data_IF_400756140588
#
_entry.id   IF_400756140588
#
_cell.length_a   1.000
_cell.length_b   1.000
_cell.length_c   1.000
_cell.angle_alpha   90.00
_cell.angle_beta   90.00
_cell.angle_gamma   90.00
#
_symmetry.space_group_name_H-M   'P 1'
#
loop_
_entity.id
_entity.type
_entity.pdbx_description
1 polymer ?
#
# COMPACT_ATOMS: atom_id res chain seq x y z
N UNK A 1 11.00 -20.70 2.63
CA UNK A 1 9.89 -20.51 3.52
C UNK A 1 8.97 -19.51 2.80
N UNK A 2 8.37 -19.37 1.83
CA UNK A 2 7.17 -18.22 1.38
C UNK A 2 5.50 -19.06 1.41
N UNK A 3 5.34 -18.72 2.97
CA UNK A 3 3.49 -19.22 2.66
C UNK A 3 3.21 -18.61 1.96
N UNK A 4 1.82 -19.37 1.39
CA UNK A 4 0.66 -19.50 0.46
C UNK A 4 0.10 -17.85 1.45
N UNK A 5 0.37 -16.56 1.19
CA UNK A 5 -0.77 -15.45 2.03
C UNK A 5 -1.57 -15.59 1.68
N UNK A 6 -2.77 -15.47 1.79
CA UNK A 6 -3.93 -15.34 1.57
C UNK A 6 -4.24 -14.02 0.40
N UNK A 7 -4.57 -14.41 -0.52
CA UNK A 7 -4.36 -13.29 -1.24
C UNK A 7 -5.87 -12.12 -0.45
N UNK A 8 -5.57 -10.99 -0.30
CA UNK A 8 -6.12 -9.95 0.56
C UNK A 8 -7.13 -9.49 -0.77
N UNK A 9 -8.86 -9.49 -0.59
CA UNK A 9 -9.43 -8.80 -1.52
C UNK A 9 -9.09 -7.13 -1.64
N UNK A 10 -9.46 -7.04 -2.83
CA UNK A 10 -9.28 -6.00 -3.16
C UNK A 10 -10.33 -4.58 -2.17
N UNK A 11 -11.65 -5.55 -2.07
CA UNK A 11 -12.44 -4.57 -0.83
C UNK A 11 -12.18 -4.41 0.36
N UNK A 12 -11.23 -5.44 1.14
CA UNK A 12 -10.37 -5.48 1.94
C UNK A 12 -10.22 -4.21 2.33
N UNK A 13 -10.29 -3.95 4.11
CA UNK A 13 -9.91 -2.53 4.36
C UNK A 13 -8.33 -2.63 4.58
N UNK A 14 -7.87 -1.42 4.50
CA UNK A 14 -5.93 -0.93 4.74
C UNK A 14 -5.67 -2.08 6.53
N UNK A 15 -6.95 -1.56 7.70
CA UNK A 15 -6.46 -2.00 8.38
C UNK A 15 -5.90 -3.47 8.68
N UNK A 16 -6.18 -4.37 7.43
CA UNK A 16 -6.00 -5.75 7.41
C UNK A 16 -4.36 -6.07 7.36
N UNK A 17 -3.64 -5.01 6.47
CA UNK A 17 -2.85 -5.18 6.10
C UNK A 17 -1.49 -4.82 6.90
N UNK A 18 -1.88 -4.50 8.33
CA UNK A 18 -1.31 -4.17 9.81
C UNK A 18 -0.05 -2.84 9.76
N UNK A 19 -0.62 -2.17 8.72
CA UNK A 19 0.37 -0.75 8.70
C UNK A 19 0.50 0.06 9.90
N UNK A 20 1.63 0.69 9.63
CA UNK A 20 1.66 1.78 11.04
C UNK A 20 1.34 2.92 10.82
N UNK A 21 0.06 2.71 11.72
CA UNK A 21 -0.74 4.41 12.37
C UNK A 21 -0.36 5.81 11.41
N UNK A 22 1.15 5.85 11.16
CA UNK A 22 1.51 6.86 10.61
C UNK A 22 0.99 6.50 9.18
N UNK A 23 1.45 5.91 8.32
CA UNK A 23 1.08 5.34 7.41
C UNK A 23 -0.29 5.23 6.64
N UNK A 24 -1.20 4.67 7.47
CA UNK A 24 -2.51 4.24 7.42
C UNK A 24 -3.29 6.15 7.58
N UNK A 25 -3.12 7.10 8.58
CA UNK A 25 -3.49 8.22 8.54
C UNK A 25 -2.80 9.00 7.08
N UNK A 26 -1.76 8.84 6.18
CA UNK A 26 -1.71 9.28 5.38
C UNK A 26 -2.24 9.20 4.18
N UNK A 27 -2.84 7.81 3.79
CA UNK A 27 -3.27 7.43 3.07
C UNK A 27 -4.81 7.58 3.05
N UNK A 28 -5.34 7.65 4.66
CA UNK A 28 -6.18 7.88 4.50
C UNK A 28 -6.62 9.45 4.20
N UNK A 29 -5.56 10.17 4.70
CA UNK A 29 -6.12 11.97 3.97
C UNK A 29 -5.56 12.13 2.64
N UNK A 30 -5.39 11.07 1.57
CA UNK A 30 -5.21 10.87 0.52
C UNK A 30 -6.70 10.55 -0.21
N UNK A 31 -7.49 9.79 0.65
CA UNK A 31 -9.17 9.28 0.29
C UNK A 31 -8.73 7.50 0.10
N UNK A 32 -7.97 6.97 0.76
CA UNK A 32 -7.32 5.57 0.45
C UNK A 32 -7.43 4.79 1.83
N UNK A 33 -8.77 4.41 1.91
CA UNK A 33 -9.02 3.62 3.09
C UNK A 33 -9.15 1.99 2.86
N UNK A 34 -8.90 1.28 1.17
CA UNK A 34 -9.46 -0.01 1.01
C UNK A 34 -7.51 -0.48 0.33
N UNK A 35 -7.31 -1.87 0.39
CA UNK A 35 -6.18 -2.24 -0.61
C UNK A 35 -6.28 -1.98 -1.99
N UNK A 36 -7.53 -2.17 -2.62
CA UNK A 36 -8.04 -1.74 -3.69
C UNK A 36 -7.91 -0.39 -4.28
N UNK A 37 -8.18 0.72 -3.24
CA UNK A 37 -7.68 2.00 -3.75
C UNK A 37 -6.02 1.86 -3.68
N UNK A 38 -5.60 1.53 -2.63
CA UNK A 38 -3.91 1.27 -2.76
C UNK A 38 -3.19 0.63 -3.60
N UNK A 39 -4.02 0.08 -4.62
CA UNK A 39 -3.45 -1.06 -5.60
C UNK A 39 -3.41 -0.18 -7.59
N UNK A 40 -4.43 0.92 -6.97
CA UNK A 40 -4.20 2.00 -8.20
C UNK A 40 -3.16 2.97 -7.71
N UNK A 41 -2.78 3.24 -6.78
CA UNK A 41 -1.72 4.21 -6.16
C UNK A 41 -0.24 3.41 -7.08
N UNK A 42 0.22 4.36 -7.47
CA UNK A 42 2.01 4.22 -7.98
C UNK A 42 2.92 4.18 -6.81
N UNK A 43 3.71 3.75 -6.52
CA UNK A 43 4.85 4.27 -5.93
C UNK A 43 5.83 5.80 -6.05
N UNK A 44 5.15 6.14 -7.38
CA UNK A 44 5.84 7.96 -7.21
C UNK A 44 4.73 8.77 -6.99
N UNK A 45 3.52 8.42 -7.38
CA UNK A 45 2.19 8.99 -6.62
C UNK A 45 2.16 9.20 -5.03
N UNK A 46 2.60 7.64 -4.45
CA UNK A 46 2.99 7.87 -2.93
C UNK A 46 3.74 8.62 -2.37
N UNK A 47 4.37 8.94 -2.92
CA UNK A 47 6.17 9.64 -2.46
C UNK A 47 5.81 10.58 -3.38
N UNK A 48 4.42 11.31 -4.39
CA UNK A 48 4.27 12.82 -4.18
C UNK A 48 3.50 13.24 -3.07
N UNK A 49 2.96 12.40 -2.23
CA UNK A 49 1.95 12.84 -1.05
C UNK A 49 2.80 14.04 -0.27
N UNK A 50 2.27 14.76 0.64
CA UNK A 50 3.16 15.44 1.57
C UNK A 50 3.26 14.84 2.89
N UNK A 51 4.22 14.90 3.43
CA UNK A 51 5.08 13.60 4.64
C UNK A 51 4.37 12.34 4.12
N UNK A 52 4.41 11.49 3.50
CA UNK A 52 4.83 10.31 2.73
C UNK A 52 6.17 10.63 2.04
N UNK A 53 6.72 9.42 2.92
CA UNK A 53 8.37 9.06 2.76
C UNK A 53 9.07 7.91 2.39
N UNK A 54 9.96 7.54 1.51
CA UNK A 54 10.48 6.18 1.29
C UNK A 54 10.19 5.16 2.38
N UNK A 55 10.45 5.52 3.82
CA UNK A 55 9.82 4.47 4.56
C UNK A 55 8.30 4.34 4.66
N UNK A 56 7.74 4.93 4.52
CA UNK A 56 6.72 4.77 4.22
C UNK A 56 5.79 3.85 3.12
N UNK A 57 7.07 4.13 2.27
CA UNK A 57 6.08 3.55 0.73
C UNK A 57 6.95 1.79 0.93
N UNK A 58 8.10 1.43 1.55
CA UNK A 58 8.60 0.30 1.60
C UNK A 58 7.82 -0.26 2.59
N UNK A 59 7.14 0.26 3.56
CA UNK A 59 5.96 -0.27 4.71
C UNK A 59 5.26 -0.69 3.79
N UNK A 60 4.13 0.21 3.01
CA UNK A 60 2.89 -0.26 2.24
C UNK A 60 4.05 -1.35 1.67
N UNK A 61 5.12 -1.22 0.67
CA UNK A 61 4.82 -2.41 -0.32
C UNK A 61 5.44 -3.61 0.64
N UNK A 62 5.93 -3.66 1.39
CA UNK A 62 6.06 -4.98 2.15
C UNK A 62 5.12 -5.23 2.75
N UNK A 63 3.61 -4.85 3.22
CA UNK A 63 2.52 -5.11 3.81
C UNK A 63 2.06 -5.91 2.40
N UNK A 64 1.93 -5.23 1.30
CA UNK A 64 1.06 -5.76 -0.17
C UNK A 64 1.86 -6.98 -0.54
N UNK A 65 3.18 -6.91 -0.37
CA UNK A 65 3.90 -8.46 -0.58
C UNK A 65 3.32 -9.08 0.28
N UNK A 66 3.35 -9.11 1.46
CA UNK A 66 2.83 -9.57 2.35
C UNK A 66 1.10 -10.44 2.23
N UNK A 67 0.37 -9.45 1.60
CA UNK A 67 -1.22 -9.82 1.15
C UNK A 67 -0.97 -10.42 0.05
N UNK A 68 0.42 -10.70 -0.96
CA UNK A 68 -0.21 -11.20 -1.98
C UNK A 68 -0.46 -10.14 -3.60
N UNK A 69 -0.36 -9.03 -2.60
CA UNK A 69 -0.81 -7.85 -3.63
C UNK A 69 0.83 -6.87 -4.32
N UNK A 70 0.49 -5.96 -5.05
CA UNK A 70 1.45 -4.97 -5.53
C UNK A 70 1.01 -3.38 -6.02
N UNK A 71 1.54 -2.27 -5.41
CA UNK A 71 1.58 -1.05 -5.90
C UNK A 71 1.24 -1.80 -7.89
N UNK A 72 0.53 -0.53 -8.34
CA UNK A 72 0.92 -0.08 -9.32
C UNK A 72 2.52 0.19 -10.31
N UNK A 73 3.04 -0.82 -11.02
CA UNK A 73 4.03 -0.90 -11.72
C UNK A 73 3.82 0.43 -12.68
N UNK A 74 4.18 1.70 -11.97
CA UNK A 74 4.69 2.50 -13.30
C UNK A 74 5.61 1.77 -14.36
N UNK A 75 5.08 1.60 -15.22
CA UNK A 75 6.50 1.42 -16.59
C UNK A 75 7.50 2.77 -16.68
N UNK A 76 8.82 2.77 -16.44
CA UNK A 76 9.48 3.08 -16.86
C UNK A 76 10.18 3.41 -18.28
N UNK A 77 9.09 4.63 -18.92
CA UNK A 77 9.69 4.90 -20.22
C UNK A 77 10.96 5.64 -19.84
#
# INVERSE_FOLDING_TARGET
>A
MNAPVAAIKSDAPLDLLDLNFRVTNRLASAGIFRVGDLCVCSASDLLKMPGFGVKSLQEVERSLQRAGRSLRKEDPQ
#
